data_IF_894013440288
#
_entry.id   IF_894013440288
#
_cell.length_a   1.000
_cell.length_b   1.000
_cell.length_c   1.000
_cell.angle_alpha   90.00
_cell.angle_beta   90.00
_cell.angle_gamma   90.00
#
_symmetry.space_group_name_H-M   'P 1'
#
loop_
_entity.id
_entity.type
_entity.pdbx_description
1 polymer ?
#
# COMPACT_ATOMS: atom_id res chain seq x y z
N UNK A 1 4.89 -14.36 6.85
CA UNK A 1 5.68 -13.19 7.88
C UNK A 1 7.13 -12.67 7.43
N UNK A 2 7.51 -13.42 6.74
CA UNK A 2 9.11 -13.08 6.51
C UNK A 2 9.07 -11.38 5.98
N UNK A 3 8.41 -11.13 4.51
CA UNK A 3 8.37 -9.80 4.30
C UNK A 3 7.79 -8.67 4.74
N UNK A 4 7.19 -8.89 6.07
CA UNK A 4 6.70 -7.79 6.99
C UNK A 4 7.85 -7.40 7.66
N UNK A 5 8.25 -8.34 7.83
CA UNK A 5 9.53 -8.52 8.92
C UNK A 5 10.83 -7.61 8.25
N UNK A 6 10.66 -8.12 7.18
CA UNK A 6 11.98 -7.24 5.86
C UNK A 6 11.51 -5.84 6.43
N UNK A 7 10.19 -5.63 5.91
CA UNK A 7 9.69 -4.32 5.87
C UNK A 7 9.98 -3.21 6.79
N UNK A 8 10.60 -3.77 8.15
CA UNK A 8 10.75 -2.95 9.20
C UNK A 8 12.21 -3.16 9.55
N UNK A 9 13.12 -3.57 9.40
CA UNK A 9 14.76 -4.14 9.37
C UNK A 9 15.12 -2.47 9.35
N UNK A 10 15.93 -2.25 10.05
CA UNK A 10 17.00 -0.87 9.86
C UNK A 10 17.79 -0.97 8.69
N UNK A 11 18.47 -2.01 8.03
CA UNK A 11 19.00 -1.93 7.03
C UNK A 11 18.07 -1.64 5.68
N UNK A 12 17.96 -0.34 4.74
CA UNK A 12 17.59 0.36 4.17
C UNK A 12 17.57 -0.71 2.73
N UNK A 13 18.45 -1.47 2.51
CA UNK A 13 18.20 -2.47 1.37
C UNK A 13 17.42 -3.50 1.38
N UNK A 14 17.58 -4.08 2.29
CA UNK A 14 16.33 -5.03 3.29
C UNK A 14 15.19 -4.86 3.33
N UNK A 15 14.62 -3.27 4.24
CA UNK A 15 13.65 -2.78 4.15
C UNK A 15 12.88 -2.23 2.71
N UNK A 16 13.71 -1.95 1.93
CA UNK A 16 13.51 -1.65 0.50
C UNK A 16 13.15 -3.18 0.26
N UNK A 17 13.77 -4.04 -0.27
CA UNK A 17 12.89 -5.24 -0.86
C UNK A 17 12.06 -5.66 0.12
N UNK A 18 11.81 -5.73 1.72
CA UNK A 18 10.48 -6.26 1.99
C UNK A 18 8.94 -5.15 1.40
N UNK A 19 9.26 -3.92 1.20
CA UNK A 19 8.30 -2.86 0.66
C UNK A 19 8.04 -3.14 -0.97
N UNK A 20 9.24 -3.70 -1.76
CA UNK A 20 9.03 -4.10 -2.91
C UNK A 20 8.06 -5.24 -3.10
N UNK A 21 8.70 -6.09 -2.50
CA UNK A 21 7.82 -7.68 -2.45
C UNK A 21 5.97 -7.78 -1.58
N UNK A 22 6.10 -6.91 -0.84
CA UNK A 22 4.65 -5.81 -0.32
C UNK A 22 3.47 -4.85 -1.96
N UNK A 23 4.46 -4.46 -2.11
CA UNK A 23 3.82 -3.73 -3.14
C UNK A 23 3.67 -4.86 -4.58
N UNK A 24 4.38 -5.81 -4.51
CA UNK A 24 4.26 -6.79 -5.60
C UNK A 24 2.82 -7.27 -5.72
N UNK A 25 2.91 -7.80 -3.92
CA UNK A 25 1.29 -8.78 -3.78
C UNK A 25 0.62 -7.55 -3.86
N UNK A 26 0.48 -6.83 -3.92
CA UNK A 26 -0.69 -5.40 -4.12
C UNK A 26 -0.84 -6.02 -5.17
N UNK A 27 -0.10 -5.66 -6.52
CA UNK A 27 -0.17 -5.27 -7.81
C UNK A 27 -0.41 -6.70 -8.45
N UNK A 28 -0.25 -8.04 -7.69
CA UNK A 28 -0.92 -9.27 -8.47
C UNK A 28 -2.36 -9.42 -8.10
N UNK A 29 -3.39 -8.77 -7.20
CA UNK A 29 -4.58 -8.73 -6.94
C UNK A 29 -5.31 -7.81 -7.42
N UNK A 30 -5.04 -7.21 -8.55
CA UNK A 30 -6.18 -6.46 -9.45
C UNK A 30 -7.55 -6.70 -9.88
N UNK A 31 -8.20 -5.46 -9.65
CA UNK A 31 -10.00 -5.85 -9.13
C UNK A 31 -10.39 -6.98 -8.19
N UNK A 32 -10.11 -7.23 -6.89
CA UNK A 32 -9.87 -8.16 -6.03
C UNK A 32 -9.06 -7.97 -4.89
N UNK A 33 -10.23 -7.37 -3.44
CA UNK A 33 -9.79 -7.47 -2.28
C UNK A 33 -9.53 -8.68 -1.60
N UNK A 34 -8.57 -9.98 -1.19
CA UNK A 34 -8.25 -11.27 -0.89
C UNK A 34 -8.51 -10.22 0.93
N UNK A 35 -8.48 -11.49 1.76
CA UNK A 35 -8.71 -10.81 3.20
C UNK A 35 -7.48 -10.40 3.85
N UNK A 36 -6.09 -11.34 3.46
CA UNK A 36 -5.06 -10.85 3.53
C UNK A 36 -4.80 -9.16 3.51
N UNK A 37 -5.29 -8.93 2.02
CA UNK A 37 -5.04 -7.22 1.29
C UNK A 37 -4.69 -6.47 2.00
N UNK A 38 -5.64 -5.74 2.87
CA UNK A 38 -6.39 -4.81 3.66
C UNK A 38 -5.22 -4.77 4.33
N UNK A 39 -4.20 -5.97 5.27
CA UNK A 39 -3.34 -5.37 6.08
C UNK A 39 -1.86 -5.59 5.37
N UNK A 40 -1.93 -6.32 4.30
CA UNK A 40 -0.54 -5.81 3.34
C UNK A 40 -0.67 -4.46 2.89
N UNK A 41 -1.86 -3.64 2.73
CA UNK A 41 -2.03 -2.47 2.48
C UNK A 41 -1.88 -1.12 3.22
N UNK A 42 -2.31 -1.79 4.30
CA UNK A 42 -1.70 -0.97 5.89
C UNK A 42 -0.53 -0.85 6.48
N UNK A 43 0.24 -2.32 5.97
CA UNK A 43 1.91 -2.14 5.95
C UNK A 43 2.28 -0.98 5.15
N UNK A 44 2.15 -0.79 3.88
CA UNK A 44 2.83 -0.20 2.85
C UNK A 44 2.26 1.52 3.21
N UNK A 45 1.31 1.55 3.46
CA UNK A 45 0.48 2.82 3.97
C UNK A 45 1.61 3.83 5.16
N UNK A 46 2.63 3.27 5.94
CA UNK A 46 3.70 3.32 7.24
C UNK A 46 4.62 3.95 6.22
N UNK A 47 4.89 3.66 4.74
CA UNK A 47 6.25 3.95 4.20
C UNK A 47 6.15 4.99 3.50
N UNK A 48 4.66 5.66 3.48
CA UNK A 48 4.61 6.86 2.29
C UNK A 48 5.49 8.10 2.47
N UNK A 49 5.95 8.08 3.85
CA UNK A 49 6.75 9.05 4.29
C UNK A 49 7.93 8.93 4.09
N UNK A 50 9.01 7.64 3.85
CA UNK A 50 10.31 7.02 3.85
C UNK A 50 10.69 7.77 2.31
N UNK A 51 12.32 7.97 2.98
CA UNK A 51 13.11 8.50 1.66
C UNK A 51 13.38 7.48 0.76
N UNK A 52 13.45 8.44 -0.45
CA UNK A 52 13.68 7.69 -2.11
C UNK A 52 14.41 6.79 -1.91
N UNK A 53 14.22 5.45 -2.34
CA UNK A 53 13.63 5.08 -3.53
C UNK A 53 11.86 4.53 -3.06
N UNK A 54 12.01 4.14 -1.47
CA UNK A 54 10.83 3.51 -0.99
C UNK A 54 9.26 4.32 -1.08
N UNK A 55 9.60 5.61 -0.71
CA UNK A 55 8.45 6.11 -1.24
C UNK A 55 8.24 5.95 -2.50
N UNK A 56 8.45 6.44 -3.51
CA UNK A 56 8.28 6.12 -4.91
C UNK A 56 7.41 5.13 -5.34
N UNK A 57 8.15 4.17 -5.01
CA UNK A 57 7.32 1.98 -4.66
C UNK A 57 6.65 2.46 -4.32
N UNK A 58 5.80 2.81 -2.52
CA UNK A 58 4.89 2.80 -2.38
C UNK A 58 3.45 3.67 -2.58
N UNK A 59 3.72 4.53 -3.38
CA UNK A 59 3.26 5.87 -3.97
C UNK A 59 2.55 5.16 -4.98
N UNK A 60 3.26 4.50 -6.07
CA UNK A 60 3.09 3.58 -7.31
C UNK A 60 2.29 2.69 -7.04
N UNK A 61 2.52 1.96 -6.26
CA UNK A 61 1.74 0.47 -5.64
C UNK A 61 0.32 0.73 -5.01
N UNK A 62 0.68 2.02 -4.20
CA UNK A 62 -1.08 2.75 -3.40
C UNK A 62 -1.95 3.53 -4.64
N UNK A 63 -1.45 3.93 -5.87
CA UNK A 63 -2.07 4.66 -6.99
C UNK A 63 -2.33 3.83 -7.95
N UNK A 64 -1.63 2.48 -8.28
CA UNK A 64 -2.07 1.12 -8.76
C UNK A 64 -3.05 0.85 -8.39
N UNK A 65 -3.38 0.14 -7.23
CA UNK A 65 -4.31 0.14 -6.33
C UNK A 65 -5.85 0.50 -6.38
N UNK A 66 -5.91 2.04 -6.32
CA UNK A 66 -6.92 3.18 -6.29
C UNK A 66 -6.89 2.96 -8.12
N UNK A 67 -6.32 2.92 -8.66
CA UNK A 67 -6.83 2.83 -10.36
C UNK A 67 -7.79 1.22 -10.80
N UNK A 68 -6.94 0.29 -10.12
CA UNK A 68 -7.91 -0.98 -10.84
C UNK A 68 -8.86 -1.77 -9.53
N UNK A 69 -8.96 -0.84 -8.17
CA UNK A 69 -10.00 -0.76 -7.71
C UNK A 69 -11.21 -0.04 -7.47
N UNK A 70 -11.06 1.31 -8.06
CA UNK A 70 -12.47 2.17 -8.26
C UNK A 70 -13.84 2.00 -8.56
N UNK A 71 -13.78 1.13 -9.80
CA UNK A 71 -15.06 0.82 -10.61
C UNK A 71 -16.20 -0.05 -9.46
N UNK A 72 -15.16 -0.95 -8.85
CA UNK A 72 -16.48 -1.60 -7.74
C UNK A 72 -15.59 -1.39 -6.38
N UNK A 73 -15.45 0.23 -6.21
CA UNK A 73 -14.61 0.43 -4.73
C UNK A 73 -15.87 0.19 -3.54
N UNK A 74 -17.61 -0.06 -4.07
CA UNK A 74 -17.83 -0.04 -2.83
C UNK A 74 -18.56 -1.51 -2.38
N UNK A 75 -17.70 -2.34 -2.92
CA UNK A 75 -17.74 -3.51 -3.03
C UNK A 75 -16.41 -4.13 -2.47
N UNK A 76 -15.11 -3.70 -2.96
CA UNK A 76 -13.96 -3.26 -1.90
C UNK A 76 -13.77 -2.92 -1.11
N UNK A 77 -14.66 -1.91 -0.35
CA UNK A 77 -14.40 -1.31 0.71
C UNK A 77 -15.12 -1.89 1.95
N UNK A 78 -15.66 -3.08 1.73
CA UNK A 78 -16.11 -3.67 2.50
C UNK A 78 -15.14 -4.42 3.49
N UNK A 79 -14.15 -4.99 2.67
CA UNK A 79 -13.07 -5.49 3.21
C UNK A 79 -12.17 -4.75 4.45
N UNK A 80 -12.31 -3.72 4.45
CA UNK A 80 -11.64 -2.63 5.07
C UNK A 80 -12.58 -2.53 6.32
N UNK A 81 -11.82 -2.34 7.60
CA UNK A 81 -12.77 -1.87 8.55
C UNK A 81 -12.41 0.02 8.57
N UNK A 82 -13.21 0.64 9.55
CA UNK A 82 -13.68 2.45 9.09
C UNK A 82 -11.95 2.78 9.07
N UNK A 83 -11.58 2.35 10.67
CA UNK A 83 -10.22 2.80 10.27
C UNK A 83 -9.27 2.75 9.67
N UNK A 84 -9.38 1.73 8.50
CA UNK A 84 -7.87 1.74 7.44
C UNK A 84 -8.67 2.25 6.43
N UNK A 85 -10.01 2.51 5.95
CA UNK A 85 -10.47 3.00 4.77
C UNK A 85 -10.21 5.06 5.66
N UNK A 86 -10.43 5.20 6.80
CA UNK A 86 -9.99 7.00 7.09
C UNK A 86 -8.61 7.06 6.78
N UNK A 87 -7.76 5.71 6.73
CA UNK A 87 -6.10 6.01 6.91
C UNK A 87 -5.74 6.15 5.02
N UNK A 88 -7.05 5.37 4.38
CA UNK A 88 -6.69 5.40 2.62
C UNK A 88 -7.32 7.01 1.92
N UNK A 89 -8.08 7.11 2.66
CA UNK A 89 -8.80 8.36 1.84
C UNK A 89 -7.93 9.38 2.22
N UNK A 90 -7.45 9.81 3.50
CA UNK A 90 -6.51 10.87 3.70
C UNK A 90 -5.08 10.79 3.24
N UNK A 91 -4.62 9.15 2.80
CA UNK A 91 -3.44 9.20 1.56
C UNK A 91 -4.27 9.29 0.40
N UNK A 92 -5.30 9.12 -0.29
CA UNK A 92 -5.76 9.51 -1.80
C UNK A 92 -6.50 10.47 -1.82
N UNK A 93 -6.53 11.25 -0.87
CA UNK A 93 -7.49 13.01 -1.35
C UNK A 93 -5.68 14.25 -1.58
N UNK A 94 -4.43 13.20 -0.97
CA UNK A 94 -3.03 14.40 -0.72
C UNK A 94 -2.97 14.69 -2.30
N UNK A 95 -3.00 15.83 -3.00
CA UNK A 95 -2.59 16.01 -4.45
C UNK A 95 -1.05 15.69 -3.95
N UNK A 96 -0.63 15.12 -5.35
CA UNK A 96 0.25 14.26 -6.12
C UNK A 96 1.78 15.49 -6.41
N UNK A 97 1.36 16.62 -6.05
CA UNK A 97 1.84 18.02 -6.95
C UNK A 97 2.78 18.84 -6.47
N UNK A 98 3.01 18.51 -4.90
CA UNK A 98 4.36 19.05 -4.53
C UNK A 98 5.53 17.89 -4.43
N UNK A 99 6.54 18.03 -5.64
CA UNK A 99 8.13 17.85 -5.78
C UNK A 99 8.57 18.98 -5.70
#
# INVERSE_FOLDING_TARGET
DTFYEWSREENGTKRHAGVLALSAIVQAFPYSVPSFLPKILMQLCRHTCDKQPMQGTVKKALSEFKRTHQDNWHEHKMQFSEDQLSILTDLFVSPNYYV
#
